data_IF_827421124295
#
_entry.id   IF_827421124295
#
_cell.length_a   1.000
_cell.length_b   1.000
_cell.length_c   1.000
_cell.angle_alpha   90.00
_cell.angle_beta   90.00
_cell.angle_gamma   90.00
#
_symmetry.space_group_name_H-M   'P 1'
#
loop_
_entity.id
_entity.type
_entity.pdbx_description
1 polymer ?
#
# COMPACT_ATOMS: atom_id res chain seq x y z
N UNK A 1 5.37 19.01 -8.97
CA UNK A 1 5.39 17.70 -9.01
C UNK A 1 5.77 17.10 -7.76
N UNK A 2 5.22 15.63 -7.46
CA UNK A 2 5.42 15.20 -5.99
C UNK A 2 7.06 14.73 -6.28
N UNK A 3 7.60 14.94 -5.23
CA UNK A 3 8.97 14.47 -5.23
C UNK A 3 8.97 13.05 -4.97
N UNK A 4 9.11 12.11 -6.13
CA UNK A 4 9.25 10.48 -5.51
C UNK A 4 10.59 10.63 -5.30
N UNK A 5 10.95 9.61 -3.85
CA UNK A 5 12.57 9.35 -3.82
C UNK A 5 12.65 7.81 -3.53
N UNK A 6 13.54 7.50 -3.52
CA UNK A 6 13.96 6.26 -3.33
C UNK A 6 13.34 5.83 -2.21
N UNK A 7 12.94 4.11 -1.99
CA UNK A 7 12.64 3.78 -1.09
C UNK A 7 10.85 3.98 -0.58
N UNK A 8 10.17 5.44 -1.88
CA UNK A 8 8.79 5.17 -1.68
C UNK A 8 7.69 4.10 -2.34
N UNK A 9 7.07 3.38 -1.57
CA UNK A 9 6.04 2.52 -2.49
C UNK A 9 5.45 3.60 -3.06
N UNK A 10 5.14 2.62 -4.33
CA UNK A 10 4.46 2.89 -5.93
C UNK A 10 3.63 2.27 -5.84
N UNK A 11 2.61 2.36 -6.91
CA UNK A 11 1.21 1.79 -7.76
C UNK A 11 1.13 2.05 -8.94
N UNK A 12 1.50 1.38 -10.01
CA UNK A 12 0.89 1.55 -11.30
C UNK A 12 0.07 1.80 -11.47
N UNK A 13 -0.36 3.04 -11.72
CA UNK A 13 -1.73 3.99 -12.40
C UNK A 13 -2.66 3.30 -13.70
N UNK A 14 -1.41 3.49 -14.74
CA UNK A 14 -1.79 3.57 -15.98
C UNK A 14 -1.08 2.14 -16.50
N UNK A 15 -0.95 1.97 -18.38
CA UNK A 15 -1.05 1.21 -18.62
C UNK A 15 -1.86 -0.05 -19.25
N UNK A 16 -1.58 -1.49 -19.46
CA UNK A 16 -2.38 -2.94 -19.73
C UNK A 16 -2.74 -3.30 -17.74
N UNK A 17 -3.84 -3.83 -18.58
CA UNK A 17 -4.14 -4.42 -16.92
C UNK A 17 -3.29 -5.81 -16.50
N UNK A 18 -3.10 -6.08 -15.29
CA UNK A 18 -2.81 -7.87 -15.06
C UNK A 18 -3.45 -8.57 -15.88
N UNK A 19 -4.87 -8.73 -15.94
CA UNK A 19 -5.35 -9.74 -16.74
C UNK A 19 -5.06 -9.44 -18.82
N UNK A 20 -4.35 -8.66 -19.11
CA UNK A 20 -4.03 -8.62 -20.42
C UNK A 20 -2.65 -8.71 -20.55
N UNK A 21 -1.80 -8.77 -19.06
CA UNK A 21 -0.25 -9.13 -19.34
C UNK A 21 0.14 -7.77 -18.92
N UNK A 22 -0.38 -7.18 -18.31
CA UNK A 22 0.29 -5.61 -17.86
C UNK A 22 0.58 -5.76 -16.47
N UNK A 23 1.02 -4.21 -15.66
CA UNK A 23 1.39 -4.31 -14.59
C UNK A 23 0.70 -3.24 -14.07
N UNK A 24 -0.59 -2.31 -14.44
CA UNK A 24 -1.65 -1.75 -13.59
C UNK A 24 -1.93 -2.36 -12.59
N UNK A 25 -1.77 -1.60 -11.41
CA UNK A 25 -2.63 -1.63 -10.31
C UNK A 25 -1.41 -3.00 -9.01
N UNK A 26 -0.07 -3.02 -10.00
CA UNK A 26 0.83 -3.71 -9.08
C UNK A 26 1.82 -2.77 -7.83
N UNK A 27 1.87 -3.28 -6.85
CA UNK A 27 2.78 -1.90 -6.34
C UNK A 27 4.19 -2.74 -5.99
N UNK A 28 5.04 -1.77 -5.96
CA UNK A 28 6.63 -2.21 -5.75
C UNK A 28 7.07 -0.83 -4.96
N UNK A 29 8.67 -1.13 -5.19
CA UNK A 29 9.52 -0.02 -3.89
C UNK A 29 10.39 0.50 -5.25
N UNK A 30 10.50 1.46 -4.99
CA UNK A 30 11.72 2.73 -6.07
C UNK A 30 13.14 2.23 -5.53
N UNK A 31 13.73 1.41 -6.11
CA UNK A 31 14.97 0.91 -6.39
C UNK A 31 15.76 2.50 -6.64
N UNK A 32 15.18 3.41 -7.31
CA UNK A 32 16.20 4.12 -8.35
C UNK A 32 14.92 5.24 -9.05
N UNK A 33 15.81 5.95 -8.42
CA UNK A 33 15.25 7.47 -9.62
C UNK A 33 16.06 8.31 -10.40
N UNK A 34 15.65 8.41 -11.76
CA UNK A 34 16.40 8.55 -12.75
C UNK A 34 16.03 9.98 -13.00
N UNK A 35 16.14 10.94 -12.47
CA UNK A 35 15.93 12.31 -12.67
C UNK A 35 16.21 12.96 -14.00
N UNK A 36 17.10 12.76 -14.40
CA UNK A 36 17.16 13.56 -15.83
C UNK A 36 16.00 13.12 -16.89
N UNK A 37 15.67 11.59 -16.73
CA UNK A 37 14.50 11.35 -17.63
C UNK A 37 13.24 11.41 -17.47
N UNK A 38 13.06 11.92 -15.80
CA UNK A 38 11.93 11.60 -15.65
C UNK A 38 11.15 10.45 -15.48
N UNK A 39 12.26 9.26 -15.42
CA UNK A 39 12.14 7.85 -15.12
C UNK A 39 11.92 7.25 -13.54
N UNK A 40 11.82 6.33 -13.15
CA UNK A 40 11.71 5.48 -11.77
C UNK A 40 11.96 3.74 -12.19
N UNK A 41 12.96 3.61 -11.54
CA UNK A 41 13.36 1.81 -11.22
C UNK A 41 12.24 1.41 -10.19
N UNK A 42 11.61 0.38 -10.38
CA UNK A 42 10.44 0.09 -9.51
C UNK A 42 10.42 -1.57 -9.64
N UNK A 43 10.87 -1.98 -8.25
CA UNK A 43 10.99 -3.48 -8.03
C UNK A 43 9.48 -4.08 -8.31
N UNK A 44 10.19 -5.46 -9.16
CA UNK A 44 8.89 -6.56 -9.60
C UNK A 44 7.81 -5.88 -10.50
N UNK A 45 7.96 -4.88 -11.05
CA UNK A 45 7.78 -3.67 -12.15
C UNK A 45 8.17 -3.82 -13.67
N UNK A 46 7.28 -3.84 -14.44
CA UNK A 46 7.97 -3.66 -15.62
C UNK A 46 8.79 -4.25 -16.45
N UNK A 47 9.14 -5.85 -16.36
CA UNK A 47 10.04 -6.94 -16.69
C UNK A 47 10.34 -6.81 -18.30
N UNK A 48 12.08 -6.64 -18.47
CA UNK A 48 12.26 -6.91 -20.24
C UNK A 48 13.00 -7.91 -20.18
N UNK A 49 12.74 -8.40 -21.13
CA UNK A 49 13.62 -9.83 -21.64
C UNK A 49 15.12 -8.88 -22.38
N UNK A 50 16.08 -9.58 -22.00
CA UNK A 50 17.38 -9.04 -22.27
C UNK A 50 18.06 -10.52 -22.70
N UNK A 51 18.51 -10.43 -23.75
CA UNK A 51 19.23 -11.92 -24.44
C UNK A 51 20.85 -11.54 -24.27
N UNK A 52 21.40 -11.86 -23.35
CA UNK A 52 22.74 -11.44 -22.85
C UNK A 52 23.46 -12.34 -23.70
N UNK A 53 24.56 -11.72 -24.31
CA UNK A 53 25.59 -12.43 -25.20
C UNK A 53 26.60 -13.53 -24.15
N UNK A 54 26.71 -14.61 -24.59
CA UNK A 54 27.41 -15.53 -23.71
C UNK A 54 29.02 -15.01 -23.45
N UNK A 55 29.24 -14.87 -22.29
CA UNK A 55 30.59 -14.20 -22.05
C UNK A 55 31.25 -15.40 -21.22
N UNK A 56 32.93 -15.20 -21.30
CA UNK A 56 33.41 -15.97 -20.03
C UNK A 56 33.72 -15.47 -18.57
N UNK A 57 33.16 -15.49 -17.95
CA UNK A 57 33.68 -15.55 -16.22
C UNK A 57 34.70 -15.57 -16.38
N UNK A 58 35.92 -15.20 -15.25
CA UNK A 58 36.90 -14.97 -14.51
C UNK A 58 36.91 -16.54 -14.25
N UNK A 59 35.92 -17.17 -13.49
CA UNK A 59 35.86 -18.38 -13.09
C UNK A 59 35.77 -19.57 -14.33
N UNK A 60 35.93 -19.55 -15.40
CA UNK A 60 36.08 -19.99 -16.53
C UNK A 60 34.08 -20.68 -16.91
N UNK A 61 33.55 -20.10 -16.31
CA UNK A 61 32.16 -20.70 -16.73
C UNK A 61 31.60 -19.91 -17.65
N UNK A 62 30.87 -19.91 -18.73
CA UNK A 62 30.23 -20.06 -19.69
C UNK A 62 28.43 -19.85 -19.05
N UNK A 63 28.62 -18.41 -18.76
CA UNK A 63 27.28 -17.88 -18.20
C UNK A 63 26.44 -16.77 -19.63
N UNK A 64 25.64 -16.89 -20.50
CA UNK A 64 24.37 -16.38 -20.90
C UNK A 64 23.54 -16.81 -21.28
N UNK A 65 22.39 -15.84 -21.81
CA UNK A 65 21.09 -16.26 -21.56
C UNK A 65 19.95 -15.33 -21.90
N UNK A 66 18.82 -16.17 -21.88
CA UNK A 66 17.54 -14.92 -21.31
C UNK A 66 17.45 -14.71 -19.76
N UNK A 67 17.83 -13.15 -19.72
CA UNK A 67 17.89 -12.64 -18.48
C UNK A 67 16.60 -11.48 -18.33
N UNK A 68 15.64 -12.04 -17.44
CA UNK A 68 14.65 -10.96 -17.15
C UNK A 68 15.07 -9.85 -16.35
N UNK A 69 15.40 -8.85 -16.97
CA UNK A 69 15.15 -7.46 -15.95
C UNK A 69 13.96 -6.46 -15.71
N UNK A 70 13.84 -5.86 -14.33
CA UNK A 70 13.14 -4.61 -14.51
C UNK A 70 13.57 -3.85 -15.61
N UNK A 71 12.73 -2.78 -15.77
CA UNK A 71 13.05 -1.88 -16.90
C UNK A 71 12.34 -0.35 -16.13
N UNK A 72 12.70 1.07 -16.62
CA UNK A 72 12.79 1.72 -15.32
C UNK A 72 11.39 2.30 -16.41
N UNK A 73 9.92 3.10 -15.14
CA UNK A 73 8.53 3.37 -15.57
C UNK A 73 8.90 4.99 -15.81
N UNK A 74 8.27 5.32 -16.50
CA UNK A 74 8.18 7.10 -16.60
C UNK A 74 7.19 7.41 -15.22
N UNK A 75 7.32 8.59 -14.52
CA UNK A 75 6.70 8.97 -13.77
C UNK A 75 5.47 9.43 -13.40
N UNK A 76 5.03 10.12 -14.05
CA UNK A 76 3.80 10.17 -14.64
C UNK A 76 2.41 8.88 -14.85
N UNK A 77 3.00 7.98 -14.86
CA UNK A 77 2.41 6.18 -14.92
C UNK A 77 2.53 5.63 -13.50
N UNK A 78 2.77 6.52 -12.35
CA UNK A 78 3.02 5.72 -10.59
C UNK A 78 2.45 6.61 -9.79
N UNK A 79 1.64 6.05 -9.18
CA UNK A 79 0.83 6.96 -7.73
C UNK A 79 2.13 6.44 -6.27
N UNK A 80 2.20 7.17 -5.21
CA UNK A 80 2.69 7.27 -4.51
C UNK A 80 1.16 5.99 -3.76
N UNK A 81 1.47 5.36 -3.06
CA UNK A 81 1.00 4.34 -1.65
C UNK A 81 1.52 5.23 -0.67
N UNK A 82 -0.53 5.78 -0.17
CA UNK A 82 0.07 6.37 1.12
C UNK A 82 0.01 5.54 2.46
N UNK A 83 0.94 5.17 3.49
CA UNK A 83 1.56 4.44 4.15
C UNK A 83 0.32 3.72 4.97
N UNK A 84 -0.57 4.35 5.13
CA UNK A 84 -1.79 4.37 6.34
C UNK A 84 -3.33 3.72 5.95
N UNK A 85 -3.31 4.49 4.64
CA UNK A 85 -4.76 3.42 3.66
C UNK A 85 -3.84 2.40 2.55
N UNK A 86 -2.86 2.48 2.47
CA UNK A 86 -2.79 1.40 1.52
C UNK A 86 -3.07 1.67 -0.13
N UNK A 87 -3.57 3.16 -0.28
CA UNK A 87 -4.57 2.90 -1.36
C UNK A 87 -3.43 4.29 -1.94
N UNK A 88 -3.59 4.13 -3.14
CA UNK A 88 -2.77 5.36 -4.20
C UNK A 88 -3.42 6.56 -4.09
N UNK A 89 -2.45 7.82 -3.44
CA UNK A 89 -2.78 9.09 -3.51
C UNK A 89 -2.18 9.95 -3.77
N UNK A 90 -2.85 10.93 -3.74
CA UNK A 90 -2.06 12.33 -4.83
C UNK A 90 -1.45 13.49 -3.58
N UNK A 91 -0.60 13.36 -3.80
CA UNK A 91 0.78 14.42 -2.94
C UNK A 91 0.34 16.12 -2.78
N UNK A 92 0.87 16.04 -1.90
CA UNK A 92 0.76 17.56 -1.50
C UNK A 92 2.20 18.31 -0.98
N UNK A 93 2.77 19.15 -0.62
CA UNK A 93 3.66 19.83 0.08
C UNK A 93 3.28 20.65 0.56
N UNK A 94 3.55 20.62 2.29
CA UNK A 94 2.86 21.60 3.29
C UNK A 94 4.52 21.90 3.17
N UNK A 95 4.82 23.37 4.10
CA UNK A 95 5.64 23.83 4.39
C UNK A 95 5.66 24.44 6.00
N UNK A 96 6.07 24.32 6.83
CA UNK A 96 6.29 24.77 8.20
C UNK A 96 7.54 25.28 8.40
N UNK A 97 7.34 26.38 9.31
CA UNK A 97 8.80 26.90 9.49
C UNK A 97 8.92 25.83 11.24
N UNK A 98 10.28 25.53 10.80
CA UNK A 98 10.67 24.76 12.66
C UNK A 98 11.51 25.52 12.94
N UNK A 99 11.84 26.20 13.97
CA UNK A 99 12.85 27.04 14.61
C UNK A 99 13.53 25.35 15.48
N UNK A 100 14.56 25.19 15.16
CA UNK A 100 15.77 24.05 15.81
C UNK A 100 17.21 25.08 15.98
N UNK A 101 17.13 25.03 16.95
CA UNK A 101 18.73 25.62 17.63
C UNK A 101 18.61 26.98 17.09
N UNK A 102 17.62 27.60 17.07
CA UNK A 102 18.17 29.67 17.25
C UNK A 102 17.72 29.59 15.40
N UNK A 103 17.87 28.75 15.17
CA UNK A 103 17.53 28.93 13.56
C UNK A 103 16.03 28.68 12.63
N UNK A 104 15.65 29.78 12.17
CA UNK A 104 14.20 28.79 11.64
C UNK A 104 14.32 28.75 10.18
N UNK A 105 14.10 27.47 9.99
CA UNK A 105 14.64 26.34 8.93
C UNK A 105 12.66 26.28 8.37
N UNK A 106 12.73 26.40 7.03
CA UNK A 106 11.59 26.14 6.47
C UNK A 106 11.67 24.59 6.22
N UNK A 107 10.91 23.48 6.83
CA UNK A 107 10.93 22.28 6.49
C UNK A 107 9.13 21.95 5.28
N UNK A 108 10.26 21.29 4.15
CA UNK A 108 8.95 20.99 3.11
C UNK A 108 8.33 19.50 3.50
N UNK A 109 7.39 19.55 4.40
CA UNK A 109 6.66 18.08 4.28
C UNK A 109 5.73 17.59 3.59
N UNK A 110 6.04 16.00 3.22
CA UNK A 110 5.07 15.76 1.90
C UNK A 110 3.81 15.12 2.93
N UNK A 111 2.68 15.43 2.03
CA UNK A 111 1.49 15.63 2.78
C UNK A 111 0.33 14.34 1.80
N UNK A 112 -0.27 13.41 2.16
CA UNK A 112 -1.17 12.73 1.31
C UNK A 112 -2.49 13.20 1.57
N UNK A 113 -3.14 13.83 0.31
CA UNK A 113 -4.10 14.44 0.36
C UNK A 113 -5.35 13.01 -0.37
N UNK A 114 -6.24 13.31 0.87
CA UNK A 114 -7.57 12.02 0.52
C UNK A 114 -8.07 12.43 -0.61
N UNK A 115 -8.12 10.85 -1.64
CA UNK A 115 -8.53 11.02 -2.75
C UNK A 115 -10.32 11.06 -2.50
N UNK A 116 -10.87 11.51 -3.28
CA UNK A 116 -12.21 11.53 -3.57
C UNK A 116 -13.11 10.08 -4.13
N UNK A 117 -12.02 9.06 -4.40
CA UNK A 117 -12.59 8.12 -4.07
C UNK A 117 -12.14 6.82 -3.32
N UNK A 118 -11.09 7.84 -2.23
CA UNK A 118 -10.94 6.31 -1.45
C UNK A 118 -11.93 6.11 -0.52
N UNK A 119 -12.10 4.77 -1.31
CA UNK A 119 -12.81 3.63 -0.17
C UNK A 119 -12.65 4.22 1.41
N UNK A 120 -13.60 4.33 2.32
CA UNK A 120 -13.49 3.70 3.44
C UNK A 120 -12.83 3.34 3.86
N UNK A 121 -11.42 3.19 4.90
CA UNK A 121 -10.63 1.96 5.04
C UNK A 121 -11.74 1.27 5.75
N UNK A 122 -11.97 -0.01 4.81
CA UNK A 122 -12.28 -1.48 4.98
C UNK A 122 -12.06 -1.97 6.72
N UNK A 123 -11.03 -1.63 7.41
CA UNK A 123 -10.36 -1.73 8.56
C UNK A 123 -11.17 -1.18 10.12
N UNK A 124 -11.68 0.00 9.53
CA UNK A 124 -12.16 0.98 10.86
C UNK A 124 -13.94 -0.11 11.16
N UNK A 125 -14.47 -0.96 10.30
CA UNK A 125 -15.82 -1.47 10.16
C UNK A 125 -15.61 -2.95 11.05
N UNK A 126 -14.74 -2.99 10.78
CA UNK A 126 -14.22 -4.67 11.40
C UNK A 126 -14.08 -4.29 12.88
N UNK A 127 -13.05 -3.97 12.99
CA UNK A 127 -12.79 -3.41 14.49
C UNK A 127 -13.90 -3.28 15.31
N UNK A 128 -14.95 -2.62 14.77
CA UNK A 128 -16.10 -1.86 15.80
C UNK A 128 -17.30 -3.29 16.19
N UNK A 129 -17.05 -4.36 15.22
CA UNK A 129 -18.31 -5.59 14.78
C UNK A 129 -17.62 -6.18 15.98
N UNK A 130 -15.97 -6.73 15.98
CA UNK A 130 -15.24 -7.82 17.08
C UNK A 130 -15.92 -7.13 18.52
N UNK A 131 -15.53 -6.23 18.99
CA UNK A 131 -15.49 -5.51 19.91
C UNK A 131 -17.14 -5.83 20.58
N UNK A 132 -18.26 -5.81 19.47
CA UNK A 132 -19.41 -5.96 19.98
C UNK A 132 -19.89 -7.49 20.12
N UNK A 133 -19.13 -8.14 19.70
CA UNK A 133 -19.39 -9.76 19.72
C UNK A 133 -18.90 -10.11 20.86
N UNK A 134 -17.53 -9.77 21.49
CA UNK A 134 -17.09 -10.47 22.36
C UNK A 134 -17.50 -9.59 24.00
N UNK A 135 -18.49 -8.60 24.22
CA UNK A 135 -19.19 -7.57 25.08
C UNK A 135 -20.92 -8.69 25.19
N UNK A 136 -21.03 -9.60 23.84
CA UNK A 136 -22.33 -9.66 23.85
C UNK A 136 -22.39 -11.75 24.63
N UNK A 137 -20.75 -12.35 24.56
CA UNK A 137 -21.19 -13.34 25.54
C UNK A 137 -20.25 -13.41 27.14
N UNK A 138 -20.05 -12.46 27.54
CA UNK A 138 -19.80 -11.98 29.05
C UNK A 138 -20.92 -11.87 29.54
N UNK A 139 -21.76 -11.78 29.70
CA UNK A 139 -23.17 -11.54 30.34
C UNK A 139 -23.49 -12.79 31.47
N UNK A 140 -22.93 -13.22 32.48
CA UNK A 140 -23.01 -14.35 33.56
C UNK A 140 -24.89 -14.53 33.34
N UNK A 141 -24.96 -15.63 32.91
CA UNK A 141 -26.78 -16.31 33.64
C UNK A 141 -26.83 -16.32 35.08
N UNK A 142 -27.26 -15.63 35.64
CA UNK A 142 -27.59 -16.01 37.21
C UNK A 142 -28.83 -15.67 37.11
N UNK A 143 -29.76 -16.63 37.69
CA UNK A 143 -30.93 -16.27 38.59
C UNK A 143 -32.31 -15.66 38.13
N UNK A 144 -33.38 -16.34 37.82
CA UNK A 144 -34.81 -16.20 38.47
C UNK A 144 -35.28 -17.69 38.67
N UNK A 145 -35.59 -18.04 39.83
CA UNK A 145 -36.68 -18.31 40.31
C UNK A 145 -37.92 -19.28 40.18
N UNK A 146 -38.25 -19.46 41.13
CA UNK A 146 -39.67 -20.73 40.38
C UNK A 146 -40.37 -20.45 40.73
N UNK A 147 -41.41 -20.84 40.03
CA UNK A 147 -42.76 -20.65 40.01
C UNK A 147 -43.69 -22.05 39.87
N UNK A 148 -43.97 -23.04 41.02
CA UNK A 148 -44.62 -24.46 40.69
C UNK A 148 -46.20 -23.75 40.09
N UNK A 149 -46.73 -24.92 38.89
CA UNK A 149 -48.42 -24.92 38.84
C UNK A 149 -49.53 -25.28 39.82
N UNK A 150 -50.18 -24.52 40.49
CA UNK A 150 -51.03 -24.79 41.21
C UNK A 150 -52.61 -25.18 39.90
N UNK A 151 -52.79 -26.61 40.40
CA UNK A 151 -54.15 -27.13 40.03
C UNK A 151 -55.65 -26.17 40.18
N UNK A 152 -56.37 -25.99 39.40
CA UNK A 152 -58.30 -26.01 39.60
C UNK A 152 -58.97 -26.25 38.05
N UNK A 153 -59.56 -26.82 37.72
CA UNK A 153 -60.50 -27.52 37.78
C UNK A 153 -61.36 -26.44 37.15
N UNK A 154 -62.78 -27.46 36.64
CA UNK A 154 -64.02 -27.20 35.63
C UNK A 154 -63.76 -26.24 34.20
N UNK A 155 -64.52 -26.81 33.39
CA UNK A 155 -65.94 -27.06 33.46
C UNK A 155 -65.79 -28.15 32.00
#
# INVERSE_FOLDING_TARGET
MATIRKGDLVQVISGTSQARGGDRGKQGEVLEVLRDENRILVQGINFVTKHVRVGQTQRGTKTGGIETVEAPIHISNVALVDPETKQPARTGVQVEEVTKDGVTKTVRTRVFKPSRRAAKPAKAEKAAKADKAEKAEKKPATKAKAAAPKKKDDE
#
